data_IF_330806481027
#
_entry.id   IF_330806481027
#
_cell.length_a   1.000
_cell.length_b   1.000
_cell.length_c   1.000
_cell.angle_alpha   90.00
_cell.angle_beta   90.00
_cell.angle_gamma   90.00
#
_symmetry.space_group_name_H-M   'P 1'
#
loop_
_entity.id
_entity.type
_entity.pdbx_description
1 polymer ?
#
# COMPACT_ATOMS: atom_id res chain seq x y z
N UNK A 1 23.31 -20.81 -35.64
CA UNK A 1 22.22 -20.90 -36.61
C UNK A 1 22.33 -19.16 -37.05
N UNK A 2 22.67 -18.04 -36.73
CA UNK A 2 23.03 -16.56 -37.10
C UNK A 2 24.06 -16.41 -38.02
N UNK A 3 25.08 -16.87 -37.85
CA UNK A 3 26.14 -16.76 -38.96
C UNK A 3 25.57 -17.91 -40.51
N UNK A 4 24.36 -18.55 -40.35
CA UNK A 4 24.48 -19.28 -41.67
C UNK A 4 23.33 -19.06 -42.40
N UNK A 5 22.03 -18.68 -41.25
CA UNK A 5 20.76 -17.90 -42.15
C UNK A 5 19.60 -17.46 -41.09
N UNK A 6 20.30 -16.19 -40.84
CA UNK A 6 19.87 -14.83 -39.74
C UNK A 6 18.54 -15.05 -39.71
N UNK A 7 17.59 -15.02 -41.02
CA UNK A 7 16.10 -14.84 -40.88
C UNK A 7 15.38 -16.35 -40.48
N UNK A 8 15.75 -17.69 -40.78
CA UNK A 8 15.23 -18.32 -40.00
C UNK A 8 15.75 -18.85 -38.62
N UNK A 9 16.94 -18.22 -38.25
CA UNK A 9 17.11 -17.64 -36.94
C UNK A 9 15.93 -17.03 -35.95
N UNK A 10 15.87 -15.69 -36.30
CA UNK A 10 14.97 -14.67 -35.87
C UNK A 10 13.49 -15.60 -35.92
N UNK A 11 12.74 -16.26 -36.91
CA UNK A 11 11.91 -17.07 -37.16
C UNK A 11 11.72 -17.97 -35.92
N UNK A 12 12.87 -18.78 -35.28
CA UNK A 12 12.66 -19.85 -34.50
C UNK A 12 12.72 -19.38 -33.32
N UNK A 13 13.57 -18.03 -32.45
CA UNK A 13 13.35 -17.77 -31.66
C UNK A 13 12.05 -16.87 -31.33
N UNK A 14 11.31 -16.12 -32.12
CA UNK A 14 10.00 -15.55 -32.29
C UNK A 14 9.22 -16.61 -31.63
N UNK A 15 9.10 -17.55 -32.37
CA UNK A 15 8.38 -19.02 -32.29
C UNK A 15 8.43 -19.41 -30.80
N UNK A 16 9.69 -19.46 -30.09
CA UNK A 16 10.45 -20.13 -29.03
C UNK A 16 9.39 -19.12 -27.97
N UNK A 17 9.76 -18.18 -27.86
CA UNK A 17 9.55 -16.82 -27.04
C UNK A 17 7.98 -16.93 -26.60
N UNK A 18 6.89 -16.85 -27.90
CA UNK A 18 5.33 -17.07 -28.23
C UNK A 18 5.46 -18.31 -27.54
N UNK A 19 5.81 -19.38 -27.58
CA UNK A 19 5.57 -20.71 -26.74
C UNK A 19 5.40 -20.47 -25.46
N UNK A 20 6.81 -20.00 -25.42
CA UNK A 20 7.26 -19.54 -23.57
C UNK A 20 6.15 -18.89 -23.26
N UNK A 21 5.87 -17.56 -23.70
CA UNK A 21 4.85 -16.76 -23.14
C UNK A 21 3.26 -17.17 -23.04
N UNK A 22 2.97 -17.84 -23.99
CA UNK A 22 1.70 -18.58 -23.90
C UNK A 22 1.30 -19.94 -22.70
N UNK A 23 2.78 -20.47 -22.19
CA UNK A 23 2.56 -21.38 -21.51
C UNK A 23 2.23 -20.65 -20.11
N UNK A 24 3.19 -19.66 -19.98
CA UNK A 24 3.15 -18.51 -19.01
C UNK A 24 2.30 -18.32 -18.53
N UNK A 25 1.58 -17.34 -19.62
CA UNK A 25 0.18 -16.93 -19.28
C UNK A 25 -1.35 -17.82 -18.87
N UNK A 26 -0.70 -19.57 -19.35
CA UNK A 26 -2.07 -20.32 -18.83
C UNK A 26 -1.42 -21.13 -17.79
N UNK A 27 -0.80 -20.76 -17.37
CA UNK A 27 0.32 -21.19 -15.84
C UNK A 27 -0.50 -19.90 -14.73
N UNK A 28 -0.38 -18.87 -15.04
CA UNK A 28 -1.21 -17.99 -14.41
C UNK A 28 -2.54 -18.09 -14.01
N UNK A 29 -2.94 -18.27 -15.39
CA UNK A 29 -4.32 -18.46 -15.38
C UNK A 29 -4.77 -19.47 -14.94
N UNK A 30 -4.69 -20.45 -14.85
CA UNK A 30 -5.05 -21.65 -13.73
C UNK A 30 -4.81 -21.51 -11.93
N UNK A 31 -3.45 -20.62 -11.86
CA UNK A 31 -3.26 -20.26 -10.77
C UNK A 31 -4.31 -19.26 -10.35
N UNK A 32 -4.75 -17.67 -10.30
CA UNK A 32 -4.89 -16.94 -10.48
C UNK A 32 -6.41 -16.79 -10.96
N UNK A 33 -6.90 -17.49 -12.08
CA UNK A 33 -8.28 -17.33 -12.49
C UNK A 33 -7.97 -16.55 -13.86
N UNK A 34 -7.16 -15.19 -14.15
CA UNK A 34 -7.09 -14.60 -14.96
C UNK A 34 -5.31 -14.24 -15.40
N UNK A 35 -5.29 -14.21 -16.66
CA UNK A 35 -3.79 -14.63 -16.73
C UNK A 35 -2.94 -13.35 -16.83
N UNK A 36 -3.58 -11.95 -17.26
CA UNK A 36 -2.84 -11.20 -17.30
C UNK A 36 -2.67 -10.52 -15.82
N UNK A 37 -3.68 -10.42 -15.31
CA UNK A 37 -3.28 -9.91 -13.46
C UNK A 37 -2.79 -11.23 -12.77
N UNK A 38 -2.81 -12.43 -13.00
CA UNK A 38 -2.26 -13.56 -12.21
C UNK A 38 -0.10 -13.11 -12.82
N UNK A 39 -0.05 -12.90 -13.99
CA UNK A 39 1.23 -12.69 -14.55
C UNK A 39 1.81 -11.33 -13.53
N UNK A 40 1.32 -10.65 -13.13
CA UNK A 40 1.42 -9.36 -12.29
C UNK A 40 1.59 -9.48 -11.19
N UNK A 41 0.61 -10.60 -10.60
CA UNK A 41 0.47 -11.05 -8.88
C UNK A 41 1.95 -11.92 -8.78
N UNK A 42 2.30 -12.78 -9.63
CA UNK A 42 3.23 -13.80 -9.05
C UNK A 42 4.58 -13.10 -9.35
N UNK A 43 4.88 -12.11 -9.79
CA UNK A 43 5.63 -11.10 -10.34
C UNK A 43 6.00 -10.06 -9.16
N UNK A 44 4.34 -9.82 -8.69
CA UNK A 44 4.72 -9.30 -7.08
C UNK A 44 5.40 -9.96 -6.25
N UNK A 45 4.66 -11.27 -5.99
CA UNK A 45 4.94 -12.19 -4.99
C UNK A 45 6.40 -12.52 -5.03
N UNK A 46 6.74 -12.63 -6.46
CA UNK A 46 8.46 -13.48 -6.24
C UNK A 46 9.16 -12.49 -5.79
N UNK A 47 8.66 -11.05 -6.36
CA UNK A 47 9.88 -9.64 -5.77
C UNK A 47 9.43 -9.21 -4.44
N UNK A 48 8.16 -9.60 -3.66
CA UNK A 48 8.16 -9.53 -2.28
C UNK A 48 8.67 -10.75 -1.43
N UNK A 49 8.96 -12.15 -1.80
CA UNK A 49 9.91 -12.88 -0.95
C UNK A 49 11.33 -12.38 -0.86
N UNK A 50 11.59 -12.21 -2.27
CA UNK A 50 13.17 -11.94 -2.71
C UNK A 50 13.74 -10.82 -1.50
N UNK A 51 12.83 -10.12 -1.04
CA UNK A 51 12.98 -8.72 0.21
C UNK A 51 12.92 -9.11 1.26
N UNK A 52 14.20 -9.57 1.98
CA UNK A 52 14.72 -9.91 3.35
C UNK A 52 14.31 -8.85 4.06
N UNK A 53 13.77 -9.15 5.29
CA UNK A 53 12.86 -8.50 6.33
C UNK A 53 14.31 -8.35 7.02
N UNK A 54 15.49 -7.94 6.83
CA UNK A 54 16.37 -7.20 7.49
C UNK A 54 16.08 -6.01 7.70
N UNK A 55 17.03 -5.49 8.95
CA UNK A 55 16.93 -3.90 9.46
C UNK A 55 17.85 -3.55 8.12
N UNK A 56 17.26 -2.34 7.79
CA UNK A 56 18.28 -1.40 6.32
C UNK A 56 19.38 -0.81 6.98
N UNK A 57 20.66 -1.38 7.11
CA UNK A 57 22.02 -0.44 6.94
C UNK A 57 21.23 0.69 7.24
N UNK A 58 22.35 1.93 8.72
CA UNK A 58 21.70 3.38 8.60
C UNK A 58 22.05 4.30 7.49
N UNK A 59 23.02 3.43 7.02
CA UNK A 59 23.49 4.14 5.08
C UNK A 59 22.44 4.16 4.24
N UNK A 60 21.65 3.40 4.31
CA UNK A 60 20.90 3.58 2.66
C UNK A 60 19.14 3.30 3.18
N UNK A 61 18.57 3.79 4.55
CA UNK A 61 17.69 3.94 5.25
C UNK A 61 16.49 4.93 4.12
N UNK A 62 15.44 4.70 3.79
CA UNK A 62 14.39 5.09 3.05
C UNK A 62 13.33 4.66 3.82
N UNK A 63 12.53 6.24 4.36
CA UNK A 63 11.69 6.14 5.02
C UNK A 63 10.17 5.91 4.14
N UNK A 64 9.90 4.62 4.81
CA UNK A 64 7.93 4.25 4.80
C UNK A 64 7.32 4.60 5.58
N UNK A 65 6.08 5.41 4.92
CA UNK A 65 5.45 6.48 5.74
C UNK A 65 4.13 5.37 5.74
N UNK A 66 3.17 5.36 6.78
CA UNK A 66 1.73 5.51 7.19
C UNK A 66 1.32 6.81 7.75
N UNK A 67 0.08 7.38 6.86
CA UNK A 67 -0.72 8.71 7.29
C UNK A 67 -1.87 7.72 8.11
N UNK A 68 -2.26 7.89 9.29
CA UNK A 68 -3.30 7.42 9.77
C UNK A 68 -3.87 9.11 10.48
N UNK A 69 -5.46 8.53 9.44
CA UNK A 69 -6.20 10.15 9.81
C UNK A 69 -7.76 9.37 10.55
N UNK A 70 -8.14 9.89 11.84
CA UNK A 70 -8.64 9.74 12.62
C UNK A 70 -10.03 11.22 12.25
N UNK A 71 -10.73 10.96 10.85
CA UNK A 71 -11.58 12.38 11.04
C UNK A 71 -12.91 11.66 10.68
N UNK A 72 -13.89 12.66 11.24
CA UNK A 72 -15.35 12.13 10.83
C UNK A 72 -15.44 12.73 9.64
N UNK A 73 -15.25 11.84 8.68
CA UNK A 73 -15.76 12.05 7.44
C UNK A 73 -17.60 12.42 6.89
N UNK A 74 -17.20 13.71 7.22
CA UNK A 74 -19.07 14.19 7.03
C UNK A 74 -18.60 15.00 5.14
N UNK A 75 -19.26 14.97 4.84
CA UNK A 75 -19.52 14.80 3.76
C UNK A 75 -19.44 16.22 2.66
N UNK A 76 -19.49 17.18 3.56
CA UNK A 76 -19.65 18.59 3.40
C UNK A 76 -18.05 19.75 3.79
N UNK A 77 -17.47 18.87 4.60
CA UNK A 77 -16.21 19.93 4.95
C UNK A 77 -14.93 18.83 4.97
N UNK A 78 -14.57 18.50 3.70
CA UNK A 78 -13.10 18.09 2.99
C UNK A 78 -11.83 18.95 4.20
N UNK A 79 -11.79 18.39 5.13
CA UNK A 79 -10.77 18.81 6.32
C UNK A 79 -9.33 19.28 5.38
N UNK A 80 -9.29 21.09 5.27
CA UNK A 80 -8.02 20.97 4.69
C UNK A 80 -6.49 20.61 5.81
N UNK A 81 -6.62 20.00 7.15
CA UNK A 81 -5.67 19.58 7.03
C UNK A 81 -5.15 18.27 6.43
N UNK A 82 -6.33 17.58 5.85
CA UNK A 82 -6.35 16.41 5.18
C UNK A 82 -5.23 16.72 4.46
N UNK A 83 -6.01 17.48 3.52
CA UNK A 83 -5.57 17.58 2.56
C UNK A 83 -3.88 18.53 2.19
N UNK A 84 -3.51 19.24 3.38
CA UNK A 84 -2.36 19.80 3.68
C UNK A 84 -1.23 18.68 4.28
N UNK A 85 -1.41 17.21 4.95
CA UNK A 85 -1.18 16.32 5.45
C UNK A 85 -0.48 15.12 4.10
N UNK A 86 -1.53 15.23 3.16
CA UNK A 86 -1.41 14.46 1.90
C UNK A 86 -0.41 15.09 0.63
N UNK A 87 -0.33 16.63 0.88
CA UNK A 87 0.34 17.47 0.19
C UNK A 87 2.19 16.98 0.87
N UNK A 88 2.13 17.34 2.51
CA UNK A 88 3.63 17.16 3.29
C UNK A 88 3.87 16.07 2.83
N UNK A 89 3.16 14.66 3.31
CA UNK A 89 3.84 13.44 2.83
C UNK A 89 4.11 13.09 1.28
N UNK A 90 3.48 13.87 0.08
CA UNK A 90 4.32 13.65 -0.97
C UNK A 90 5.17 14.57 -1.12
N UNK A 91 4.99 15.85 -0.47
CA UNK A 91 6.78 16.80 -0.68
C UNK A 91 7.51 15.83 0.18
N UNK A 92 7.42 15.15 0.95
CA UNK A 92 8.73 14.28 1.75
C UNK A 92 8.74 13.16 0.89
N UNK A 93 8.13 12.43 0.38
CA UNK A 93 8.97 11.33 -0.39
C UNK A 93 8.84 11.84 -1.61
N UNK A 94 8.56 12.61 -1.98
CA UNK A 94 9.27 13.22 -3.39
C UNK A 94 8.33 12.44 -4.69
N UNK A 95 7.10 12.13 -4.74
CA UNK A 95 6.20 11.04 -5.36
C UNK A 95 7.01 9.64 -5.25
N UNK A 96 7.98 9.33 -4.48
CA UNK A 96 8.51 8.15 -4.73
C UNK A 96 8.56 6.78 -3.35
N UNK A 97 8.62 5.87 -3.22
CA UNK A 97 8.41 4.60 -2.16
C UNK A 97 6.85 4.45 -1.47
N UNK A 98 6.97 3.39 -1.04
CA UNK A 98 5.61 2.95 -0.14
C UNK A 98 5.11 3.79 0.35
N UNK A 99 3.90 4.75 0.49
CA UNK A 99 3.22 5.47 1.22
C UNK A 99 2.00 4.84 1.80
N UNK A 100 1.48 4.24 2.92
CA UNK A 100 -0.55 3.92 3.35
C UNK A 100 -0.44 4.66 3.88
N UNK A 101 -2.21 4.71 3.55
CA UNK A 101 -2.93 6.02 3.82
C UNK A 101 -4.03 5.47 4.27
N UNK A 102 -4.01 5.49 5.85
CA UNK A 102 -5.06 4.37 6.61
C UNK A 102 -6.01 5.26 7.49
N UNK A 103 -7.62 5.36 6.98
CA UNK A 103 -8.99 5.89 7.67
C UNK A 103 -9.56 5.36 8.78
N UNK A 104 -9.46 5.86 9.94
CA UNK A 104 -10.53 4.65 10.76
C UNK A 104 -11.86 5.38 10.82
N UNK A 105 -12.89 4.46 10.62
CA UNK A 105 -14.16 4.43 10.72
C UNK A 105 -14.98 4.10 11.42
N UNK A 106 -15.86 4.94 12.38
CA UNK A 106 -16.90 4.42 13.61
C UNK A 106 -17.76 3.32 13.09
N UNK A 107 -18.01 1.93 13.27
CA UNK A 107 -18.86 1.57 12.93
C UNK A 107 -18.85 -0.24 13.01
N UNK A 108 -20.11 -0.76 12.55
CA UNK A 108 -19.57 -2.17 12.97
C UNK A 108 -19.33 -2.74 11.67
N UNK A 109 -18.24 -3.82 11.54
CA UNK A 109 -17.70 -4.43 10.80
C UNK A 109 -18.91 -5.36 9.88
N UNK A 110 -19.96 -5.86 10.40
CA UNK A 110 -20.98 -6.71 10.03
C UNK A 110 -22.33 -5.63 9.68
N UNK A 111 -22.16 -4.55 9.65
CA UNK A 111 -23.15 -3.74 9.16
C UNK A 111 -23.14 -3.62 7.76
N UNK A 112 -23.92 -4.24 6.39
CA UNK A 112 -23.42 -3.81 4.94
C UNK A 112 -23.21 -2.07 4.71
N UNK A 113 -24.31 -1.09 5.37
CA UNK A 113 -23.95 -0.11 5.23
C UNK A 113 -22.84 0.88 5.24
N UNK A 114 -22.01 0.14 6.97
CA UNK A 114 -20.69 0.59 7.18
C UNK A 114 -19.23 0.21 6.47
N UNK A 115 -19.52 -0.88 6.04
CA UNK A 115 -18.71 -1.80 4.64
C UNK A 115 -18.77 -0.68 3.36
N UNK A 116 -20.48 -0.12 3.21
CA UNK A 116 -20.41 0.55 1.75
C UNK A 116 -19.94 1.98 2.21
N UNK A 117 -19.86 2.62 3.49
CA UNK A 117 -19.45 3.64 4.01
C UNK A 117 -17.99 3.59 3.62
N UNK A 118 -16.95 2.72 4.08
CA UNK A 118 -15.76 2.27 3.94
C UNK A 118 -15.25 2.29 2.61
N UNK A 119 -15.69 1.56 1.87
CA UNK A 119 -15.43 1.38 0.13
C UNK A 119 -15.28 3.33 -0.17
N UNK A 120 -16.59 3.51 0.06
CA UNK A 120 -16.67 5.13 -0.94
C UNK A 120 -15.64 5.84 -0.11
N UNK A 121 -14.99 5.91 1.20
CA UNK A 121 -14.15 6.45 2.07
C UNK A 121 -12.31 5.93 1.39
N UNK A 122 -12.66 4.76 0.70
CA UNK A 122 -11.26 4.32 0.34
C UNK A 122 -11.18 5.09 -1.08
N UNK A 123 -11.90 5.05 -1.75
CA UNK A 123 -12.10 5.24 -3.18
C UNK A 123 -11.71 6.72 -3.32
N UNK A 124 -12.29 7.78 -2.40
CA UNK A 124 -12.54 8.72 -2.38
C UNK A 124 -10.88 9.43 -2.17
N UNK A 125 -10.38 8.34 -0.81
CA UNK A 125 -8.86 8.37 -0.42
C UNK A 125 -7.88 8.40 -1.66
N UNK A 126 -8.02 7.11 -2.32
CA UNK A 126 -7.52 7.24 -3.61
C UNK A 126 -7.26 8.07 -4.55
N UNK A 127 -8.30 8.14 -4.94
CA UNK A 127 -8.92 9.51 -5.90
C UNK A 127 -8.15 11.01 -5.36
N UNK A 128 -8.04 11.58 -3.58
CA UNK A 128 -6.94 12.56 -3.53
C UNK A 128 -5.75 11.94 -3.22
N UNK A 129 -4.97 10.91 -2.76
CA UNK A 129 -4.06 10.67 -3.44
C UNK A 129 -3.36 10.59 -4.75
N UNK A 130 -4.21 9.93 -5.33
CA UNK A 130 -3.62 10.38 -7.15
C UNK A 130 -3.53 11.97 -7.54
N UNK A 131 -4.07 12.58 -7.41
CA UNK A 131 -4.40 14.23 -7.37
C UNK A 131 -3.46 14.61 -7.11
N UNK A 132 -2.83 14.60 -5.45
CA UNK A 132 -1.26 14.96 -4.79
C UNK A 132 -0.52 14.61 -5.70
N UNK A 133 -0.62 13.23 -6.24
CA UNK A 133 0.94 12.46 -6.77
C UNK A 133 1.61 11.60 -5.78
N UNK A 134 0.76 10.86 -4.62
CA UNK A 134 1.17 10.31 -3.99
C UNK A 134 0.80 8.90 -4.10
N UNK A 135 2.36 8.27 -4.43
CA UNK A 135 2.26 6.48 -4.49
C UNK A 135 2.02 6.13 -3.35
N UNK A 136 1.12 5.15 -3.51
CA UNK A 136 0.66 4.41 -2.33
C UNK A 136 -0.71 3.76 -1.89
N UNK A 137 -1.04 3.00 -1.15
CA UNK A 137 -2.28 2.29 -1.18
C UNK A 137 -3.20 3.07 -0.07
N UNK A 138 -4.10 3.05 -0.18
CA UNK A 138 -5.40 3.73 0.64
C UNK A 138 -6.22 2.03 1.20
N UNK A 139 -6.12 2.53 3.05
CA UNK A 139 -6.97 1.21 3.15
C UNK A 139 -7.98 2.23 4.44
N UNK A 140 -8.71 1.29 4.57
CA UNK A 140 -9.93 1.66 5.76
C UNK A 140 -9.91 0.44 6.97
N UNK A 141 -10.10 0.99 7.97
CA UNK A 141 -10.42 0.71 9.55
C UNK A 141 -11.76 0.67 10.02
N UNK A 142 -12.87 -0.14 10.13
CA UNK A 142 -13.72 -0.24 11.01
C UNK A 142 -13.87 -0.63 11.98
N UNK A 143 -14.21 0.43 12.96
CA UNK A 143 -13.89 0.20 14.41
C UNK A 143 -15.45 0.35 15.37
N UNK A 144 -15.18 -0.13 16.44
CA UNK A 144 -16.20 -0.28 17.20
C UNK A 144 -16.00 0.63 18.55
N UNK A 145 -16.60 1.70 18.86
CA UNK A 145 -16.39 2.80 19.83
C UNK A 145 -15.74 2.32 20.93
N UNK A 146 -15.19 1.65 21.16
CA UNK A 146 -14.43 1.51 22.53
C UNK A 146 -13.44 1.08 22.04
N UNK A 147 -12.53 0.15 21.00
CA UNK A 147 -12.18 -0.43 20.39
C UNK A 147 -10.55 0.10 19.72
N UNK A 148 -10.93 1.62 19.85
CA UNK A 148 -9.99 2.36 18.58
C UNK A 148 -8.56 2.10 19.37
N UNK A 149 -8.06 2.50 20.44
CA UNK A 149 -6.91 2.08 20.86
C UNK A 149 -6.42 0.44 20.38
N UNK A 150 -7.31 -0.65 20.67
CA UNK A 150 -6.58 -1.67 20.13
C UNK A 150 -6.54 -2.16 18.31
N UNK A 151 -7.42 -1.44 17.78
CA UNK A 151 -7.36 -1.30 16.31
C UNK A 151 -5.98 -0.56 15.91
N UNK A 152 -5.64 0.37 16.49
CA UNK A 152 -4.46 1.41 16.12
C UNK A 152 -3.55 0.59 16.21
N UNK A 153 -3.09 -0.27 17.11
CA UNK A 153 -2.23 -0.98 18.13
C UNK A 153 -1.94 -2.50 17.09
N UNK A 154 -3.16 -3.00 16.36
CA UNK A 154 -3.34 -3.92 15.61
C UNK A 154 -3.08 -3.35 13.68
N UNK A 155 -3.21 -2.43 13.87
CA UNK A 155 -2.90 -1.14 12.18
C UNK A 155 -1.66 -1.07 12.50
N UNK A 156 -0.62 -0.77 13.49
CA UNK A 156 0.78 -0.41 13.51
C UNK A 156 1.80 -1.86 12.83
N UNK A 157 1.11 -3.03 13.98
CA UNK A 157 2.08 -4.25 13.80
C UNK A 157 1.86 -4.99 12.71
N UNK A 158 0.69 -4.52 11.91
CA UNK A 158 -0.15 -5.57 11.20
C UNK A 158 -0.05 -4.73 9.50
N UNK A 159 0.48 -3.63 9.28
CA UNK A 159 0.60 -2.56 7.76
C UNK A 159 2.03 -3.13 6.98
N UNK A 160 1.45 -3.67 6.54
CA UNK A 160 2.27 -3.93 5.20
C UNK A 160 2.43 -5.40 4.94
N UNK A 161 3.28 -5.96 4.26
CA UNK A 161 3.89 -7.34 3.77
C UNK A 161 5.19 -7.88 3.36
N UNK A 162 5.28 -8.70 4.88
CA UNK A 162 7.43 -8.51 4.88
C UNK A 162 7.92 -7.97 5.02
N UNK A 163 9.08 -7.37 4.04
CA UNK A 163 9.93 -6.18 4.05
C UNK A 163 8.91 -5.17 3.52
N UNK A 164 8.34 -5.15 3.04
CA UNK A 164 7.50 -3.53 2.79
C UNK A 164 6.31 -3.34 3.95
N UNK A 165 6.56 -3.04 4.92
CA UNK A 165 6.28 -2.50 6.22
C UNK A 165 6.61 -1.05 6.05
N UNK A 166 5.56 -0.12 6.57
CA UNK A 166 5.84 1.07 6.90
C UNK A 166 6.10 1.47 8.30
N UNK A 167 7.58 2.13 8.45
CA UNK A 167 8.68 2.12 9.34
C UNK A 167 8.28 3.33 10.49
N UNK A 168 7.36 4.63 9.45
CA UNK A 168 7.04 5.88 9.89
C UNK A 168 5.43 5.35 10.39
N UNK A 169 4.92 6.19 11.65
CA UNK A 169 3.54 6.37 11.62
C UNK A 169 3.46 8.18 12.06
N UNK A 170 2.42 9.03 11.32
CA UNK A 170 2.10 10.01 10.94
C UNK A 170 0.76 9.90 11.44
N UNK A 171 0.21 10.22 12.86
CA UNK A 171 -1.17 10.42 12.98
C UNK A 171 -1.99 11.59 13.19
N UNK A 172 -2.76 12.33 12.40
CA UNK A 172 -3.65 12.98 12.51
C UNK A 172 -5.07 12.72 13.65
N UNK A 173 -4.79 13.27 14.78
CA UNK A 173 -5.63 12.83 15.58
C UNK A 173 -6.89 14.02 15.89
N UNK A 174 -7.60 14.45 15.74
CA UNK A 174 -8.53 15.51 15.48
C UNK A 174 -8.53 15.71 17.20
N UNK A 175 -8.05 16.85 17.40
CA UNK A 175 -7.00 17.35 18.89
C UNK A 175 -8.73 17.62 19.74
N UNK A 176 -8.68 16.56 20.72
CA UNK A 176 -9.40 16.50 22.09
C UNK A 176 -8.64 15.69 22.87
N UNK A 177 -7.38 15.92 23.15
CA UNK A 177 -6.89 14.95 24.11
C UNK A 177 -5.14 14.65 24.32
N UNK A 178 -4.64 15.44 24.17
CA UNK A 178 -3.06 15.07 25.20
C UNK A 178 -2.72 13.44 25.56
N UNK A 179 -1.66 13.17 24.31
CA UNK A 179 -0.54 12.34 25.15
C UNK A 179 0.52 12.42 24.51
N UNK A 180 1.17 12.86 23.80
CA UNK A 180 2.49 12.98 22.81
C UNK A 180 3.63 11.23 23.94
N UNK A 181 3.19 10.25 23.07
CA UNK A 181 3.59 8.92 22.88
C UNK A 181 5.38 9.35 22.32
N UNK A 182 6.30 9.33 24.07
CA UNK A 182 7.35 8.53 23.89
C UNK A 182 8.51 8.49 23.11
N UNK A 183 9.25 9.39 23.59
CA UNK A 183 11.01 9.56 23.12
C UNK A 183 11.64 8.08 23.71
N UNK A 184 11.67 7.34 23.29
CA UNK A 184 12.39 6.08 23.29
C UNK A 184 13.81 6.28 22.94
N UNK A 185 14.30 6.42 24.34
CA UNK A 185 15.89 6.81 25.18
C UNK A 185 16.19 5.10 24.77
N UNK A 186 17.64 5.11 23.67
CA UNK A 186 18.44 4.56 23.82
C UNK A 186 19.19 4.55 25.50
N UNK A 187 19.24 3.24 25.81
CA UNK A 187 20.08 2.70 26.94
C UNK A 187 20.15 1.70 26.92
N UNK A 188 21.48 1.03 26.52
CA UNK A 188 22.66 0.21 27.30
C UNK A 188 23.75 0.51 26.52
#
# INVERSE_FOLDING_TARGET
MFSTHWDYALVSIFLCLLIYKYVEWKGAKKEWGDGIRGLALTTAQYSLMKIEDKDPHPKNWRPQLLLILSMPWTKELVDVRYLNLLNLASQLKAGKGLTIVTSFIRGSVTSPDDRKRAEQIKARMDFDMNQVRLRGFAKTLVHDEDQITGSMSTLIQSVGLGGLKAQYHVDLMASTRTRIVGKQRLGI
#
